data_IF_377542581048
#
_entry.id   IF_377542581048
#
_cell.length_a   1.000
_cell.length_b   1.000
_cell.length_c   1.000
_cell.angle_alpha   90.00
_cell.angle_beta   90.00
_cell.angle_gamma   90.00
#
_symmetry.space_group_name_H-M   'P 1'
#
loop_
_entity.id
_entity.type
_entity.pdbx_description
1 polymer ?
#
# COMPACT_ATOMS: atom_id res chain seq x y z
N UNK A 1 11.99 10.81 13.86
CA UNK A 1 13.79 10.74 14.06
C UNK A 1 14.72 11.60 14.12
N UNK A 2 15.75 11.47 14.71
CA UNK A 2 16.38 12.67 14.90
C UNK A 2 17.40 12.71 13.79
N UNK A 3 17.64 14.11 13.87
CA UNK A 3 18.25 13.96 12.49
C UNK A 3 19.57 15.00 13.05
N UNK A 4 20.43 14.53 12.48
CA UNK A 4 21.57 14.94 13.69
C UNK A 4 22.81 16.01 12.19
N UNK A 5 22.97 17.08 12.42
CA UNK A 5 23.95 17.98 11.24
C UNK A 5 25.05 18.83 11.48
N UNK A 6 25.52 19.22 11.49
CA UNK A 6 26.71 20.46 11.98
C UNK A 6 26.19 21.40 12.74
N UNK A 7 25.04 22.07 12.54
CA UNK A 7 24.26 23.21 12.89
C UNK A 7 23.02 23.10 14.21
N UNK A 8 23.10 21.00 14.48
CA UNK A 8 22.57 20.72 15.65
C UNK A 8 21.51 19.79 14.95
N UNK A 9 21.02 18.95 16.18
CA UNK A 9 19.78 17.79 15.72
C UNK A 9 18.83 18.98 15.47
N UNK A 10 18.03 17.98 15.12
CA UNK A 10 16.22 18.23 14.21
C UNK A 10 15.83 16.93 14.46
N UNK A 11 14.37 17.35 14.41
CA UNK A 11 13.09 16.16 14.28
C UNK A 11 12.66 15.95 12.63
N UNK A 12 12.70 14.86 12.32
CA UNK A 12 11.71 14.36 11.20
C UNK A 12 11.08 13.63 12.11
N UNK A 13 9.59 13.86 11.82
CA UNK A 13 8.62 13.53 12.41
C UNK A 13 7.29 13.37 11.24
N UNK A 14 7.29 14.18 9.99
CA UNK A 14 6.14 14.30 9.01
C UNK A 14 6.34 14.43 7.72
N UNK A 15 5.59 13.00 7.03
CA UNK A 15 6.06 13.12 5.74
C UNK A 15 5.97 14.20 4.50
N UNK A 16 7.05 13.99 3.93
CA UNK A 16 7.44 15.23 3.48
C UNK A 16 6.44 15.24 2.04
N UNK A 17 6.47 13.97 1.53
CA UNK A 17 6.20 14.37 0.21
C UNK A 17 4.91 14.60 -0.10
N UNK A 18 4.19 14.28 1.22
CA UNK A 18 2.56 15.37 0.47
C UNK A 18 2.42 16.66 0.29
N UNK A 19 2.32 16.54 -0.86
CA UNK A 19 1.58 18.38 -1.60
C UNK A 19 0.33 19.03 -0.98
N UNK A 20 0.62 19.99 0.18
CA UNK A 20 -0.85 20.28 0.32
C UNK A 20 -1.45 21.41 -0.38
N UNK A 21 -0.66 21.91 -1.65
CA UNK A 21 -1.12 22.68 -2.44
C UNK A 21 -1.56 22.32 -4.09
N UNK A 22 -1.36 20.90 -3.80
CA UNK A 22 -1.89 20.06 -4.93
C UNK A 22 -3.43 20.31 -5.49
N UNK A 23 -2.82 21.11 -6.95
CA UNK A 23 -3.86 21.01 -7.69
C UNK A 23 -4.70 20.40 -8.79
N UNK A 24 -5.64 20.17 -9.67
CA UNK A 24 -6.10 19.36 -10.53
C UNK A 24 -5.61 20.32 -11.93
N UNK A 25 -5.84 21.80 -11.88
CA UNK A 25 -4.78 22.82 -12.94
C UNK A 25 -3.35 22.54 -12.85
N UNK A 26 -2.98 22.63 -11.80
CA UNK A 26 -1.34 22.37 -12.01
C UNK A 26 -0.75 20.92 -12.54
N UNK A 27 -1.60 19.76 -12.02
CA UNK A 27 -1.48 18.22 -12.05
C UNK A 27 -1.76 18.23 -13.67
N UNK A 28 -2.46 19.02 -14.69
CA UNK A 28 -3.25 19.35 -15.91
C UNK A 28 -2.15 19.95 -16.69
N UNK A 29 -1.13 20.41 -16.15
CA UNK A 29 0.15 21.25 -17.01
C UNK A 29 1.06 20.13 -17.43
N UNK A 30 1.24 19.36 -16.30
CA UNK A 30 2.47 18.08 -16.19
C UNK A 30 2.51 17.29 -17.78
N UNK A 31 4.16 17.81 -18.45
CA UNK A 31 4.23 17.10 -19.41
C UNK A 31 4.64 15.20 -18.96
N UNK A 32 4.14 14.06 -20.06
CA UNK A 32 4.12 13.13 -19.70
C UNK A 32 5.78 12.75 -19.42
N UNK A 33 5.98 11.46 -18.12
CA UNK A 33 7.72 11.43 -18.03
C UNK A 33 8.19 10.17 -19.11
N UNK A 34 7.67 9.19 -19.53
CA UNK A 34 8.25 8.25 -19.54
C UNK A 34 7.95 7.85 -21.50
N UNK A 35 6.47 8.45 -22.05
CA UNK A 35 6.33 8.28 -23.45
C UNK A 35 5.82 9.79 -23.82
N UNK A 36 6.21 10.05 -24.86
CA UNK A 36 5.96 11.55 -25.26
C UNK A 36 4.46 11.71 -25.58
N UNK A 37 3.67 10.55 -26.00
CA UNK A 37 2.56 10.29 -26.39
C UNK A 37 1.57 10.07 -24.51
N UNK A 38 2.35 9.75 -24.10
CA UNK A 38 1.68 9.05 -22.53
C UNK A 38 1.18 10.05 -21.89
N UNK A 39 0.40 9.55 -20.81
CA UNK A 39 -0.34 10.51 -19.52
C UNK A 39 0.38 9.91 -18.38
N UNK A 40 1.24 9.31 -18.15
CA UNK A 40 1.99 9.44 -17.10
C UNK A 40 2.70 10.78 -16.77
N UNK A 41 2.87 10.95 -15.54
CA UNK A 41 3.66 13.03 -15.15
C UNK A 41 3.73 12.63 -14.00
N UNK A 42 5.20 13.32 -13.45
CA UNK A 42 5.61 13.05 -12.11
C UNK A 42 4.75 13.73 -11.16
N UNK A 43 3.33 13.72 -11.47
CA UNK A 43 2.28 13.86 -10.36
C UNK A 43 1.18 12.71 -10.40
N UNK A 44 1.11 12.03 -10.94
CA UNK A 44 0.62 10.81 -11.47
C UNK A 44 1.00 9.44 -11.23
N UNK A 45 2.45 9.79 -10.55
CA UNK A 45 3.53 8.75 -10.51
C UNK A 45 3.57 8.77 -8.98
N UNK A 46 4.31 7.40 -8.55
CA UNK A 46 4.97 7.82 -7.44
C UNK A 46 6.53 8.30 -7.00
N UNK A 47 6.88 8.93 -5.93
CA UNK A 47 7.87 9.63 -5.68
C UNK A 47 9.38 8.43 -5.42
N UNK A 48 10.21 8.68 -5.97
CA UNK A 48 11.30 7.94 -4.90
C UNK A 48 11.52 8.58 -3.66
N UNK A 49 12.19 7.21 -2.57
CA UNK A 49 11.73 8.05 -1.18
C UNK A 49 12.62 7.30 -0.42
N UNK A 50 12.60 7.70 0.76
CA UNK A 50 13.38 6.54 2.20
C UNK A 50 12.66 6.92 2.86
N UNK A 51 12.32 5.34 3.42
CA UNK A 51 11.61 4.96 4.67
C UNK A 51 12.03 3.03 4.97
N UNK A 52 11.47 3.31 6.44
CA UNK A 52 11.76 1.87 6.80
C UNK A 52 10.24 1.11 7.55
N UNK A 53 10.01 0.06 7.24
CA UNK A 53 9.11 -0.23 7.44
C UNK A 53 9.09 -1.80 8.87
N UNK A 54 8.36 -2.15 9.71
CA UNK A 54 8.74 -3.22 10.67
C UNK A 54 7.69 -3.85 11.04
N UNK A 55 7.26 -4.86 11.48
CA UNK A 55 6.35 -5.67 12.10
C UNK A 55 6.82 -6.57 13.02
N UNK A 56 6.37 -7.25 14.46
CA UNK A 56 6.69 -8.60 15.14
C UNK A 56 5.99 -9.41 15.03
N UNK A 57 6.07 -10.26 14.54
CA UNK A 57 5.45 -11.96 14.28
C UNK A 57 5.73 -12.81 15.19
N UNK A 58 4.50 -13.18 15.68
CA UNK A 58 4.65 -14.05 16.56
C UNK A 58 3.50 -15.73 16.16
N UNK A 59 3.78 -16.85 16.99
CA UNK A 59 2.77 -17.46 16.72
C UNK A 59 1.71 -17.23 17.72
N UNK A 60 0.79 -17.08 17.60
CA UNK A 60 -0.86 -17.23 18.01
C UNK A 60 -0.60 -17.61 19.95
N UNK A 61 -0.06 -18.72 20.40
CA UNK A 61 0.11 -19.36 21.47
C UNK A 61 1.10 -18.73 21.96
N UNK A 62 2.48 -18.55 21.53
CA UNK A 62 3.38 -17.77 22.04
C UNK A 62 3.36 -16.34 22.49
N UNK A 63 2.45 -15.17 21.91
CA UNK A 63 2.01 -14.13 21.81
C UNK A 63 1.24 -14.14 23.45
N UNK A 64 0.32 -15.11 23.50
CA UNK A 64 -0.30 -15.40 24.99
C UNK A 64 0.22 -15.97 25.95
N UNK A 65 1.45 -16.69 25.65
CA UNK A 65 2.25 -17.01 26.80
C UNK A 65 2.85 -15.83 27.36
N UNK A 66 3.33 -14.89 26.58
CA UNK A 66 4.37 -13.78 26.88
C UNK A 66 3.26 -12.60 27.49
N UNK A 67 1.92 -12.49 27.22
CA UNK A 67 1.04 -11.67 27.91
C UNK A 67 1.26 -10.20 26.56
N UNK A 68 1.50 -10.79 25.00
CA UNK A 68 1.91 -9.63 23.90
C UNK A 68 0.63 -9.78 23.18
N UNK A 69 -0.69 -9.39 23.36
CA UNK A 69 -1.82 -9.45 22.54
C UNK A 69 -1.34 -9.23 21.09
N UNK A 70 -1.81 -10.01 20.42
CA UNK A 70 -1.52 -9.68 19.00
C UNK A 70 -2.45 -8.02 18.32
N UNK A 71 -1.55 -7.58 17.42
CA UNK A 71 -2.85 -6.56 16.87
C UNK A 71 -3.45 -6.70 15.53
N UNK A 72 -3.34 -8.00 15.26
CA UNK A 72 -4.15 -9.04 13.91
C UNK A 72 -3.37 -9.90 13.75
N UNK A 73 -4.15 -11.22 12.96
CA UNK A 73 -3.66 -11.89 12.56
C UNK A 73 -3.33 -12.30 10.74
N UNK A 74 -2.41 -12.86 10.54
CA UNK A 74 -2.36 -13.19 8.61
C UNK A 74 -3.71 -14.47 8.51
N UNK A 75 -4.75 -13.85 8.01
CA UNK A 75 -5.30 -15.09 7.44
C UNK A 75 -5.07 -15.51 6.10
N UNK A 76 -4.53 -15.61 5.76
CA UNK A 76 -4.20 -15.66 3.88
C UNK A 76 -3.07 -14.47 3.30
N UNK A 77 -2.13 -15.41 2.22
CA UNK A 77 -1.65 -14.51 1.43
C UNK A 77 -0.78 -15.54 0.08
N UNK A 78 -1.07 -14.41 -0.85
CA UNK A 78 -0.47 -14.88 -2.10
C UNK A 78 0.44 -14.21 -2.83
N UNK A 79 1.20 -14.69 -3.69
CA UNK A 79 1.54 -14.44 -5.00
C UNK A 79 1.21 -15.01 -5.92
N UNK A 80 1.47 -14.33 -7.45
CA UNK A 80 1.46 -14.31 -8.87
C UNK A 80 2.38 -13.82 -9.56
N UNK A 81 3.08 -14.50 -10.93
CA UNK A 81 3.11 -13.74 -12.16
C UNK A 81 2.28 -13.35 -12.88
N UNK A 82 2.74 -12.34 -13.69
CA UNK A 82 1.80 -11.56 -15.00
C UNK A 82 3.03 -11.53 -15.92
N UNK A 83 2.44 -10.79 -17.61
CA UNK A 83 3.59 -10.45 -18.24
C UNK A 83 4.04 -8.81 -17.83
N UNK A 84 5.16 -9.18 -17.62
CA UNK A 84 6.29 -8.22 -17.17
C UNK A 84 5.76 -6.53 -17.92
N UNK A 85 5.47 -6.67 -19.16
CA UNK A 85 4.72 -5.51 -19.57
C UNK A 85 3.58 -4.82 -19.32
N UNK A 86 2.87 -5.37 -18.54
CA UNK A 86 2.13 -4.91 -17.72
C UNK A 86 1.65 -5.20 -15.99
N UNK A 87 2.95 -5.15 -15.49
CA UNK A 87 3.48 -5.96 -14.10
C UNK A 87 2.26 -5.25 -12.99
N UNK A 88 2.07 -4.21 -13.17
CA UNK A 88 0.87 -2.98 -12.46
C UNK A 88 -0.33 -3.76 -12.19
N UNK A 89 -1.05 -4.85 -13.00
CA UNK A 89 -2.07 -5.91 -13.27
C UNK A 89 -1.81 -6.62 -11.79
N UNK A 90 -0.36 -6.69 -11.08
CA UNK A 90 -0.09 -8.04 -10.38
C UNK A 90 -1.20 -8.09 -9.41
N UNK A 91 -1.54 -7.13 -8.82
CA UNK A 91 -2.44 -7.14 -7.48
C UNK A 91 -3.86 -7.81 -8.00
N UNK A 92 -4.30 -7.82 -9.19
CA UNK A 92 -5.66 -8.74 -9.55
C UNK A 92 -5.50 -9.70 -8.82
N UNK A 93 -4.68 -10.94 -9.82
CA UNK A 93 -5.09 -12.15 -9.35
C UNK A 93 -4.39 -12.77 -8.64
N UNK A 94 -3.10 -11.79 -7.12
CA UNK A 94 -2.78 -12.26 -6.08
C UNK A 94 -4.28 -11.75 -5.29
N UNK A 95 -4.96 -10.54 -5.13
CA UNK A 95 -6.15 -10.75 -3.97
C UNK A 95 -6.85 -11.69 -4.75
N UNK A 96 -7.71 -12.09 -6.06
CA UNK A 96 -8.55 -13.25 -5.96
C UNK A 96 -7.96 -14.61 -5.42
N UNK A 97 -6.73 -14.87 -5.50
CA UNK A 97 -6.19 -16.33 -5.01
C UNK A 97 -5.86 -16.12 -3.23
N UNK A 98 -6.00 -14.88 -3.33
CA UNK A 98 -5.62 -14.61 -1.59
C UNK A 98 -6.73 -14.68 -0.88
N UNK A 99 -7.80 -14.14 -1.28
CA UNK A 99 -9.67 -14.18 -1.11
C UNK A 99 -10.14 -15.90 -1.15
N UNK A 100 -9.79 -16.06 -2.28
CA UNK A 100 -10.16 -17.70 -2.49
C UNK A 100 -9.62 -19.20 -1.07
N UNK A 101 -8.33 -18.61 -0.92
CA UNK A 101 -7.33 -19.08 -0.24
C UNK A 101 -7.79 -19.20 1.25
N UNK A 102 -8.54 -17.89 1.72
CA UNK A 102 -9.04 -17.45 2.85
C UNK A 102 -10.80 -17.71 2.89
N UNK A 103 -11.51 -18.25 2.30
CA UNK A 103 -13.04 -18.36 1.74
C UNK A 103 -13.19 -17.32 1.98
N UNK A 104 -13.21 -16.50 1.71
CA UNK A 104 -13.61 -14.36 1.66
C UNK A 104 -14.10 -13.92 0.37
N UNK A 105 -14.41 -13.27 0.31
CA UNK A 105 -15.38 -12.46 -0.67
C UNK A 105 -14.61 -10.79 -0.70
N UNK A 106 -14.25 -10.20 -1.45
CA UNK A 106 -14.01 -8.52 -1.44
C UNK A 106 -14.93 -8.13 -0.53
N UNK A 107 -16.42 -8.06 -0.63
CA UNK A 107 -17.69 -7.59 0.33
C UNK A 107 -17.08 -7.65 1.83
N UNK A 108 -16.55 -8.67 2.10
CA UNK A 108 -15.93 -8.81 3.52
C UNK A 108 -14.76 -7.78 4.04
N UNK A 109 -14.27 -7.16 3.10
CA UNK A 109 -13.03 -6.43 3.22
C UNK A 109 -13.80 -5.02 3.56
N UNK A 110 -13.07 -4.27 4.78
CA UNK A 110 -13.26 -3.11 5.42
C UNK A 110 -12.39 -2.18 4.24
N UNK A 111 -11.18 -2.37 4.44
CA UNK A 111 -10.42 -1.47 4.17
C UNK A 111 -8.77 -1.82 3.30
N UNK A 112 -8.53 -1.50 2.54
CA UNK A 112 -7.85 -1.66 1.34
C UNK A 112 -6.32 -0.70 1.48
N UNK A 113 -4.91 -0.96 1.41
CA UNK A 113 -4.07 -0.04 0.95
C UNK A 113 -3.25 -0.89 -0.09
N UNK A 114 -3.43 -0.25 -1.05
CA UNK A 114 -2.93 -0.79 -2.72
C UNK A 114 -2.06 0.00 -2.87
N UNK A 115 -0.61 -0.52 -3.06
CA UNK A 115 0.33 0.36 -3.63
C UNK A 115 0.40 1.17 -5.08
N UNK A 116 0.28 2.54 -4.74
CA UNK A 116 0.37 3.09 -5.65
C UNK A 116 1.27 3.78 -6.73
N UNK A 117 1.95 2.72 -7.59
CA UNK A 117 3.32 2.99 -8.09
C UNK A 117 3.10 4.18 -9.26
N UNK A 118 1.66 4.13 -10.06
CA UNK A 118 1.33 4.71 -11.14
C UNK A 118 -0.05 5.15 -10.76
N UNK A 119 -1.20 6.46 -10.79
CA UNK A 119 -2.53 6.42 -10.59
C UNK A 119 -3.08 5.56 -11.68
N UNK A 120 -2.79 5.01 -12.65
CA UNK A 120 -3.12 4.35 -14.22
C UNK A 120 -3.19 3.08 -13.72
N UNK A 121 -2.73 2.24 -12.97
CA UNK A 121 -2.39 1.02 -12.13
C UNK A 121 -3.17 0.97 -11.60
N UNK A 122 -3.24 1.56 -10.21
CA UNK A 122 -3.79 1.53 -9.38
C UNK A 122 -5.66 1.88 -9.97
N UNK A 123 -6.25 2.99 -10.39
CA UNK A 123 -7.06 2.48 -11.43
C UNK A 123 -7.70 1.27 -12.13
N UNK A 124 -6.63 0.72 -12.41
CA UNK A 124 -6.93 -0.59 -13.84
C UNK A 124 -7.01 -1.78 -12.58
N UNK A 125 -6.79 -1.61 -11.29
CA UNK A 125 -6.52 -2.98 -10.72
C UNK A 125 -7.95 -2.43 -9.57
N UNK A 126 -8.13 -1.32 -8.91
CA UNK A 126 -9.45 -1.06 -8.67
C UNK A 126 -10.64 -1.59 -9.86
N UNK A 127 -10.66 -0.72 -10.97
CA UNK A 127 -11.49 -1.32 -12.11
C UNK A 127 -11.84 -2.81 -12.33
N UNK A 128 -10.68 -3.80 -12.14
CA UNK A 128 -10.65 -4.76 -12.51
C UNK A 128 -11.24 -5.72 -11.29
N UNK A 129 -11.08 -5.25 -10.33
CA UNK A 129 -11.46 -6.09 -9.29
C UNK A 129 -12.50 -5.68 -8.30
N UNK A 130 -13.33 -4.39 -8.89
CA UNK A 130 -14.37 -3.54 -8.65
C UNK A 130 -14.09 -3.06 -7.04
N UNK A 131 -13.54 -2.98 -7.11
CA UNK A 131 -13.71 -2.21 -5.63
C UNK A 131 -14.08 -0.85 -5.33
N UNK A 132 -14.37 -0.90 -4.37
CA UNK A 132 -15.20 0.46 -3.69
C UNK A 132 -14.04 1.63 -3.16
N UNK A 133 -13.85 2.48 -3.72
CA UNK A 133 -12.78 3.60 -3.97
C UNK A 133 -12.88 4.46 -2.60
N UNK A 134 -14.01 4.35 -1.90
CA UNK A 134 -13.94 4.59 -0.37
C UNK A 134 -12.89 3.80 0.63
N UNK A 135 -13.02 2.72 0.58
CA UNK A 135 -12.37 1.86 1.17
C UNK A 135 -11.06 1.46 1.15
N UNK A 136 -10.47 1.97 -0.54
CA UNK A 136 -8.87 2.00 -0.87
C UNK A 136 -8.22 2.96 -0.79
N UNK A 137 -7.38 2.99 0.47
CA UNK A 137 -5.96 4.23 0.56
C UNK A 137 -6.74 5.23 1.12
N UNK A 138 -7.48 5.05 2.34
CA UNK A 138 -8.52 6.31 2.95
C UNK A 138 -7.21 7.61 3.15
N UNK A 139 -6.01 6.78 3.74
CA UNK A 139 -5.38 7.46 4.14
C UNK A 139 -3.76 8.25 2.87
N UNK A 140 -4.27 8.00 1.91
CA UNK A 140 -3.20 7.94 0.35
C UNK A 140 -2.49 7.12 0.50
N UNK A 141 -2.63 7.62 -0.69
CA UNK A 141 -1.39 6.41 -1.06
C UNK A 141 0.31 6.77 -1.80
N UNK A 142 0.89 5.97 -2.47
CA UNK A 142 1.95 6.00 -2.47
C UNK A 142 2.72 7.34 -3.82
N UNK A 143 1.40 8.15 -4.39
CA UNK A 143 1.65 9.27 -4.89
C UNK A 143 1.43 10.49 -3.87
N UNK A 144 1.48 10.36 -3.09
CA UNK A 144 1.00 11.20 -2.16
C UNK A 144 2.27 11.38 -0.85
N UNK A 145 2.19 10.21 -0.62
CA UNK A 145 3.18 9.34 0.87
C UNK A 145 4.49 9.03 0.13
N UNK A 146 4.95 8.94 -1.42
CA UNK A 146 5.73 8.48 -1.73
C UNK A 146 6.49 6.93 -1.82
N UNK A 147 6.72 6.15 -2.27
CA UNK A 147 7.44 5.33 -2.30
C UNK A 147 8.57 4.18 -2.15
N UNK A 148 9.26 4.34 -0.95
CA UNK A 148 10.47 3.62 -0.79
C UNK A 148 10.21 1.85 -1.12
N UNK A 149 10.74 1.67 -2.05
CA UNK A 149 10.18 0.52 -2.95
C UNK A 149 10.36 -0.50 -1.94
N UNK A 150 11.54 -0.82 -1.40
CA UNK A 150 11.99 -2.04 -0.55
C UNK A 150 11.14 -2.18 0.87
N UNK A 151 10.69 -0.83 1.35
CA UNK A 151 10.03 -0.66 2.82
C UNK A 151 8.63 -0.84 2.40
N UNK A 152 8.26 -0.35 1.43
CA UNK A 152 6.80 -0.16 1.08
C UNK A 152 5.59 -1.57 1.41
N UNK A 153 6.10 -2.50 1.15
CA UNK A 153 5.13 -3.67 1.48
C UNK A 153 5.12 -3.64 3.37
N UNK A 154 6.05 -3.52 4.03
CA UNK A 154 6.02 -3.21 5.53
C UNK A 154 5.29 -1.71 5.87
N UNK A 155 5.42 -0.84 5.25
CA UNK A 155 4.72 0.85 5.71
C UNK A 155 3.60 0.57 5.30
N UNK A 156 3.10 -0.07 4.52
CA UNK A 156 1.53 -0.43 3.99
C UNK A 156 0.85 -1.04 5.10
N UNK A 157 1.60 -2.13 5.70
CA UNK A 157 1.43 -3.23 6.50
C UNK A 157 1.09 -2.78 7.86
N UNK A 158 2.15 -1.65 8.32
CA UNK A 158 2.02 -0.86 8.98
C UNK A 158 0.73 0.30 9.08
N UNK A 159 0.83 0.54 8.00
CA UNK A 159 -0.71 2.11 7.97
C UNK A 159 -2.13 1.46 7.83
N UNK A 160 -2.03 -0.23 7.73
CA UNK A 160 -3.44 -0.61 7.66
C UNK A 160 -3.57 -1.31 9.00
N UNK A 161 -2.96 -1.38 9.52
CA UNK A 161 -3.02 -2.16 11.27
C UNK A 161 -3.46 -0.54 12.02
N UNK A 162 -2.86 0.51 11.59
CA UNK A 162 -3.02 1.46 12.53
C UNK A 162 -4.59 1.91 11.81
N UNK A 163 -4.96 1.57 10.82
CA UNK A 163 -6.48 2.17 10.12
C UNK A 163 -7.05 1.56 10.71
N UNK A 164 -7.21 -0.19 10.87
CA UNK A 164 -7.94 -0.82 10.96
C UNK A 164 -8.15 -0.76 12.56
N UNK A 165 -7.39 -0.37 13.47
CA UNK A 165 -7.96 0.20 15.17
C UNK A 165 -8.35 1.19 15.02
N UNK A 166 -8.06 1.90 14.29
CA UNK A 166 -8.59 3.79 14.41
C UNK A 166 -10.27 4.02 13.70
N UNK A 167 -10.47 2.10 13.40
CA UNK A 167 -11.94 2.73 12.07
C UNK A 167 -12.34 1.06 13.11
N UNK A 168 -12.22 0.35 13.56
CA UNK A 168 -12.34 -0.72 14.86
C UNK A 168 -13.06 -1.78 13.06
N UNK A 169 -11.85 -2.03 12.30
CA UNK A 169 -12.39 -2.74 11.27
C UNK A 169 -11.55 -3.81 11.43
N UNK A 170 -12.56 -4.92 11.03
CA UNK A 170 -12.47 -6.65 11.08
C UNK A 170 -10.98 -7.17 10.09
N UNK A 171 -10.95 -6.77 9.11
CA UNK A 171 -10.82 -7.55 7.82
C UNK A 171 -9.99 -6.15 6.63
N UNK A 172 -8.77 -6.75 6.66
CA UNK A 172 -8.20 -5.42 5.81
C UNK A 172 -6.72 -6.47 4.90
N UNK A 173 -6.68 -5.20 3.80
CA UNK A 173 -6.00 -6.27 2.67
C UNK A 173 -5.03 -5.29 1.64
N UNK A 174 -3.71 -5.92 2.06
CA UNK A 174 -2.76 -5.32 1.79
C UNK A 174 -2.09 -5.82 0.33
N UNK A 175 -1.66 -4.92 -0.84
CA UNK A 175 -1.54 -5.30 -2.09
C UNK A 175 -1.01 -4.36 -3.15
N UNK A 176 0.35 -4.96 -3.80
CA UNK A 176 1.37 -4.57 -4.27
C UNK A 176 1.51 -5.16 -5.69
N UNK A 177 1.79 -4.34 -6.87
CA UNK A 177 2.51 -4.62 -8.19
C UNK A 177 4.35 -4.76 -7.77
N UNK A 178 4.79 -5.48 -8.20
CA UNK A 178 6.16 -5.84 -8.38
C UNK A 178 7.01 -5.97 -9.68
N UNK A 179 7.73 -5.14 -10.36
CA UNK A 179 8.46 -5.35 -10.96
C UNK A 179 9.24 -6.39 -11.70
N UNK A 180 8.87 -6.77 -13.18
CA UNK A 180 9.15 -7.70 -13.51
C UNK A 180 8.08 -8.63 -13.72
N UNK A 181 6.90 -8.61 -13.52
CA UNK A 181 5.72 -8.92 -13.61
C UNK A 181 5.19 -9.84 -12.65
N UNK A 182 5.34 -9.20 -11.20
CA UNK A 182 4.64 -10.57 -10.09
C UNK A 182 3.64 -8.98 -9.29
N UNK A 183 2.89 -10.10 -8.65
CA UNK A 183 2.02 -9.27 -7.70
C UNK A 183 1.84 -9.85 -6.05
N UNK A 184 1.55 -9.28 -4.98
CA UNK A 184 1.37 -9.91 -3.73
C UNK A 184 -0.04 -9.07 -3.02
N UNK A 185 -0.88 -10.08 -2.70
CA UNK A 185 -1.46 -9.66 -1.53
C UNK A 185 -2.01 -10.24 0.02
N UNK A 186 -1.86 -9.46 0.76
CA UNK A 186 -2.05 -10.49 2.31
C UNK A 186 -3.53 -9.65 3.05
N UNK A 187 -3.82 -10.20 3.63
CA UNK A 187 -5.09 -10.57 4.14
C UNK A 187 -4.99 -10.32 5.78
N UNK A 188 -5.44 -9.57 6.32
CA UNK A 188 -5.36 -9.43 7.79
C UNK A 188 -6.65 -9.49 8.37
N UNK A 189 -6.51 -9.91 9.47
CA UNK A 189 -8.40 -9.94 10.52
C UNK A 189 -7.86 -9.45 11.90
N UNK A 190 -8.60 -8.55 12.12
CA UNK A 190 -8.45 -8.55 13.65
C UNK A 190 -9.84 -9.31 14.51
N UNK A 191 -9.44 -9.66 15.64
CA UNK A 191 -10.13 -10.57 16.14
C UNK A 191 -10.35 -9.40 18.01
#
# INVERSE_FOLDING_TARGET
>A
MELRSKKGTSEFAKDEHVRPDASMEALAKLKPAFKPDGTVTAGNASGMNDAAGAVVLMSADRAESVGAPARARIVSYSYCGVDPKIMGIGPVPAVRKTLERAGKSLDDVDVIELNEAFAAQSLAVIKDLGLDREIVNPNGGAIALGHPVAATGAVLTTKILYEMERRGHGLGLVTLCIGGGQGIALLLSRE
#
